data_IF_951046814753
#
_entry.id   IF_951046814753
#
_cell.length_a   1.000
_cell.length_b   1.000
_cell.length_c   1.000
_cell.angle_alpha   90.00
_cell.angle_beta   90.00
_cell.angle_gamma   90.00
#
_symmetry.space_group_name_H-M   'P 1'
#
loop_
_entity.id
_entity.type
_entity.pdbx_description
1 polymer ?
#
# COMPACT_ATOMS: atom_id res chain seq x y z
N UNK A 1 -7.29 15.09 1.51
CA UNK A 1 -8.34 14.34 1.86
C UNK A 1 -8.03 13.51 1.55
N UNK A 2 -8.12 11.74 2.53
CA UNK A 2 -8.02 9.96 1.57
C UNK A 2 -9.65 9.89 1.52
N UNK A 3 -9.48 9.08 0.11
CA UNK A 3 -10.23 8.69 -0.16
C UNK A 3 -9.89 7.39 -0.34
N UNK A 4 -10.29 6.37 1.20
CA UNK A 4 -10.09 5.51 1.34
C UNK A 4 -11.04 4.13 0.53
N UNK A 5 -12.23 3.97 0.06
CA UNK A 5 -12.61 3.16 -1.16
C UNK A 5 -12.89 3.92 -2.53
N UNK A 6 -11.65 4.70 -3.01
CA UNK A 6 -11.68 5.27 -4.43
C UNK A 6 -10.34 4.89 -5.33
N UNK A 7 -9.84 3.29 -4.46
CA UNK A 7 -9.18 2.63 -5.23
C UNK A 7 -9.40 1.87 -6.00
N UNK A 8 -8.45 1.22 -6.56
CA UNK A 8 -8.78 0.13 -7.98
C UNK A 8 -9.55 -1.11 -6.74
N UNK A 9 -9.51 -1.20 -5.50
CA UNK A 9 -9.72 -2.49 -4.40
C UNK A 9 -11.48 -2.02 -4.24
N UNK A 10 -11.77 -0.97 -4.54
CA UNK A 10 -13.31 -1.04 -4.86
C UNK A 10 -13.97 -1.82 -6.02
N UNK A 11 -13.23 -1.90 -7.26
CA UNK A 11 -13.58 -2.39 -8.63
C UNK A 11 -13.63 -4.15 -8.43
N UNK A 12 -12.53 -4.59 -7.66
CA UNK A 12 -12.09 -5.99 -7.34
C UNK A 12 -12.85 -6.35 -6.27
N UNK A 13 -13.15 -5.88 -5.46
CA UNK A 13 -14.30 -6.32 -4.10
C UNK A 13 -15.39 -6.46 -5.02
N UNK A 14 -16.38 -5.48 -6.11
CA UNK A 14 -17.71 -5.47 -6.46
C UNK A 14 -17.75 -6.86 -7.36
N UNK A 15 -16.17 -7.65 -7.85
CA UNK A 15 -15.92 -9.07 -8.54
C UNK A 15 -16.01 -10.00 -7.52
N UNK A 16 -16.47 -9.73 -6.19
CA UNK A 16 -16.58 -10.79 -5.33
C UNK A 16 -14.95 -11.09 -4.77
N UNK A 17 -13.85 -10.55 -5.11
CA UNK A 17 -12.68 -11.11 -4.51
C UNK A 17 -12.23 -9.84 -3.70
N UNK A 18 -11.90 -10.42 -2.48
CA UNK A 18 -11.27 -9.80 -1.14
C UNK A 18 -10.08 -8.97 -1.67
N UNK A 19 -9.73 -8.03 -1.25
CA UNK A 19 -9.11 -6.71 -1.61
C UNK A 19 -8.73 -6.28 -0.01
N UNK A 20 -7.45 -5.62 -0.07
CA UNK A 20 -6.80 -4.97 1.00
C UNK A 20 -6.03 -3.87 0.45
N UNK A 21 -5.92 -2.42 0.51
CA UNK A 21 -5.09 -2.30 0.11
C UNK A 21 -4.04 -1.01 1.58
N UNK A 22 -2.90 -1.81 1.00
CA UNK A 22 -1.30 -1.54 2.06
C UNK A 22 -0.68 -0.62 1.45
N UNK A 23 0.02 0.52 2.62
CA UNK A 23 1.20 1.00 1.73
C UNK A 23 2.37 0.75 2.90
N UNK A 24 3.37 0.18 2.70
CA UNK A 24 4.25 -0.24 3.86
C UNK A 24 5.08 1.11 4.18
N UNK A 25 4.51 2.31 4.92
CA UNK A 25 5.37 3.06 5.16
C UNK A 25 4.83 4.10 6.43
N UNK A 26 6.17 3.45 7.24
CA UNK A 26 6.33 3.68 8.75
C UNK A 26 7.12 5.22 8.88
N UNK A 27 6.70 5.54 9.81
CA UNK A 27 6.83 6.89 10.34
C UNK A 27 7.55 7.84 9.25
N UNK A 28 6.70 7.82 8.24
CA UNK A 28 6.25 9.11 6.88
C UNK A 28 4.96 9.75 7.37
N UNK A 29 4.98 10.76 6.79
CA UNK A 29 3.97 11.95 6.92
C UNK A 29 2.81 11.38 5.38
N UNK A 30 1.86 11.37 5.72
CA UNK A 30 1.05 11.42 4.52
C UNK A 30 1.07 12.84 3.61
N UNK A 31 1.66 12.66 2.81
CA UNK A 31 1.90 13.84 1.77
C UNK A 31 1.44 13.73 0.20
N UNK A 32 0.42 12.54 0.21
CA UNK A 32 -0.10 12.44 -1.19
C UNK A 32 -0.50 13.35 -1.71
N UNK A 33 -0.23 13.89 -3.16
CA UNK A 33 -0.48 14.95 -3.93
C UNK A 33 -0.47 16.51 -3.49
N UNK A 34 0.35 16.22 -2.17
CA UNK A 34 0.85 17.78 -1.64
C UNK A 34 1.86 18.21 -2.48
N UNK A 35 2.43 19.42 -2.35
CA UNK A 35 3.89 19.64 -2.86
C UNK A 35 5.12 19.21 -2.13
N UNK A 36 6.05 18.80 -3.06
CA UNK A 36 7.08 18.17 -2.48
C UNK A 36 7.06 16.56 -1.79
N UNK A 37 6.05 15.85 -2.10
CA UNK A 37 5.63 14.65 -1.67
C UNK A 37 6.74 13.77 -2.13
N UNK A 38 7.27 13.18 -0.99
CA UNK A 38 8.60 12.40 -1.10
C UNK A 38 8.40 11.48 0.28
N UNK A 39 9.24 10.40 0.47
CA UNK A 39 9.78 9.05 1.38
C UNK A 39 11.02 8.83 1.40
N UNK A 40 11.71 8.84 2.59
CA UNK A 40 12.63 8.30 2.60
C UNK A 40 13.27 7.30 1.95
N UNK A 41 14.56 7.03 1.31
CA UNK A 41 15.06 5.63 1.24
C UNK A 41 14.81 4.85 1.80
N UNK A 42 15.21 4.94 3.05
CA UNK A 42 14.81 3.81 4.09
C UNK A 42 13.76 2.73 4.27
N UNK A 43 12.37 4.00 3.83
CA UNK A 43 10.64 3.65 4.48
C UNK A 43 10.72 2.97 2.69
N UNK A 44 11.26 3.20 1.49
CA UNK A 44 11.21 2.63 0.53
C UNK A 44 11.76 1.49 0.59
N UNK A 45 13.10 1.00 1.09
CA UNK A 45 13.63 -0.52 1.13
C UNK A 45 13.11 -0.86 2.21
N UNK A 46 12.71 -1.01 3.41
CA UNK A 46 11.25 -1.81 3.96
C UNK A 46 10.08 -1.92 3.49
N UNK A 47 9.74 -1.02 2.82
CA UNK A 47 8.26 -1.60 2.12
C UNK A 47 8.74 -2.81 1.40
N UNK A 48 10.06 -3.22 0.37
CA UNK A 48 10.30 -3.90 -0.06
C UNK A 48 10.54 -5.17 0.66
N UNK A 49 11.02 -5.13 1.66
CA UNK A 49 10.86 -6.16 2.54
C UNK A 49 9.71 -6.85 3.49
N UNK A 50 8.63 -5.79 3.47
CA UNK A 50 7.14 -6.04 3.51
C UNK A 50 7.03 -6.84 2.75
N UNK A 51 6.36 -6.23 1.38
CA UNK A 51 6.22 -7.37 0.38
C UNK A 51 6.81 -8.49 -0.09
N UNK A 52 8.28 -9.11 0.16
CA UNK A 52 8.81 -10.10 0.08
C UNK A 52 8.32 -10.46 1.00
N UNK A 53 7.67 -10.80 2.12
CA UNK A 53 6.85 -11.06 3.70
C UNK A 53 5.45 -11.44 2.95
N UNK A 54 4.70 -10.47 2.43
CA UNK A 54 3.35 -10.76 2.10
C UNK A 54 3.33 -11.80 1.18
N UNK A 55 4.11 -11.30 -0.48
CA UNK A 55 3.81 -12.04 -1.23
C UNK A 55 4.22 -13.45 -0.82
N UNK A 56 5.14 -13.81 -0.80
CA UNK A 56 5.38 -15.68 -0.20
C UNK A 56 4.47 -16.11 1.00
N UNK A 57 4.15 -15.32 1.77
CA UNK A 57 2.50 -15.82 2.43
C UNK A 57 1.50 -16.00 2.21
N UNK A 58 1.01 -14.66 1.05
CA UNK A 58 -0.18 -15.09 0.47
C UNK A 58 -0.71 -15.76 -1.08
N UNK A 59 0.80 -15.87 -1.35
CA UNK A 59 0.80 -16.82 -2.59
C UNK A 59 0.92 -18.78 -1.97
N UNK A 60 1.31 -19.25 -0.83
CA UNK A 60 1.63 -20.40 -0.38
C UNK A 60 0.58 -20.50 0.64
N UNK A 61 -0.72 -19.99 0.21
CA UNK A 61 -2.00 -20.12 1.14
C UNK A 61 -2.93 -21.91 0.63
#
# INVERSE_FOLDING_TARGET
RTFPGGTDSRFIRLKGTLALGVTPLRHTRPGIHEHNENITTSAFLEGITVYEAVIQNVANV
#
